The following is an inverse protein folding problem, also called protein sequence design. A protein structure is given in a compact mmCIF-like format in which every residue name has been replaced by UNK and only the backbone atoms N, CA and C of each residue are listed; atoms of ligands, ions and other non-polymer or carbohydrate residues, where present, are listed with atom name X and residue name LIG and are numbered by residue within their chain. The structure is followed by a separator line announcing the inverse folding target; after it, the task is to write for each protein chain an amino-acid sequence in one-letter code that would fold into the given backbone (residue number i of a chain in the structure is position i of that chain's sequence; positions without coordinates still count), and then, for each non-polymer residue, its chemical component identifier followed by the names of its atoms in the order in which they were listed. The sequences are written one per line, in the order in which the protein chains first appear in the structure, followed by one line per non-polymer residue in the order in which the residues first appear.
data_IF_385594268228
#
_entry.id   IF_385594268228
#
_cell.length_a   1.000
_cell.length_b   1.000
_cell.length_c   1.000
_cell.angle_alpha   90.00
_cell.angle_beta   90.00
_cell.angle_gamma   90.00
#
_symmetry.space_group_name_H-M   'P 1'
#
loop_
_entity.id
_entity.type
_entity.pdbx_description
1 polymer ?
#
# COMPACT_ATOMS: atom_id res chain seq x y z
N UNK A 1 8.99 6.82 -19.40
CA UNK A 1 8.79 5.82 -17.39
C UNK A 1 7.44 7.02 -16.97
N UNK A 2 6.44 6.06 -17.12
CA UNK A 2 5.09 6.61 -16.62
C UNK A 2 5.46 7.45 -15.17
N UNK A 3 6.37 7.34 -14.32
CA UNK A 3 6.69 8.28 -13.15
C UNK A 3 7.26 9.28 -12.70
N UNK A 4 7.84 9.80 -14.36
CA UNK A 4 8.74 10.70 -15.10
C UNK A 4 7.72 12.14 -15.27
N UNK A 5 6.45 12.19 -15.53
CA UNK A 5 5.38 12.83 -15.93
C UNK A 5 4.22 13.10 -15.17
N UNK A 6 5.03 12.28 -13.24
CA UNK A 6 3.70 12.95 -12.29
C UNK A 6 4.91 13.27 -11.45
N UNK A 7 3.23 14.85 -10.59
CA UNK A 7 4.01 15.10 -9.57
C UNK A 7 4.34 14.67 -7.82
N UNK A 8 3.17 13.56 -8.30
CA UNK A 8 2.65 12.80 -6.90
C UNK A 8 2.18 11.74 -7.54
N UNK A 9 2.12 10.30 -6.49
CA UNK A 9 1.41 8.93 -6.54
C UNK A 9 0.80 9.01 -4.98
N UNK A 10 -0.16 8.19 -5.49
CA UNK A 10 -1.20 7.57 -4.64
C UNK A 10 -1.60 6.80 -4.94
N UNK A 11 -1.30 5.54 -4.13
CA UNK A 11 -1.93 3.44 -4.59
C UNK A 11 -3.16 3.08 -3.66
N UNK A 12 -3.90 3.35 -3.68
CA UNK A 12 -4.71 2.52 -3.02
C UNK A 12 -4.72 1.16 -3.21
N UNK A 13 -4.31 0.39 -1.76
CA UNK A 13 -4.70 -1.54 -2.13
C UNK A 13 -6.14 -1.41 -1.80
N UNK A 14 -6.78 -2.49 -2.76
CA UNK A 14 -7.91 -2.49 -2.69
C UNK A 14 -8.31 -3.93 -3.13
N UNK A 15 -7.60 -4.70 -3.43
CA UNK A 15 -7.62 -6.47 -3.73
C UNK A 15 -9.05 -6.94 -3.34
N UNK A 16 -9.52 -7.38 -4.37
CA UNK A 16 -10.80 -8.44 -4.23
C UNK A 16 -10.85 -9.70 -4.06
N UNK A 17 -9.55 -10.25 -4.60
CA UNK A 17 -9.42 -11.44 -4.17
C UNK A 17 -7.22 -11.39 -4.17
N UNK A 18 -6.80 -12.04 -2.97
CA UNK A 18 -5.51 -12.09 -2.67
C UNK A 18 -4.92 -12.86 -3.21
N UNK A 19 -5.41 -14.18 -3.91
CA UNK A 19 -5.35 -15.23 -4.71
C UNK A 19 -5.18 -15.15 -5.95
N UNK A 20 -5.03 -14.19 -6.70
CA UNK A 20 -5.70 -13.79 -7.98
C UNK A 20 -4.71 -14.61 -9.02
N UNK A 21 -3.42 -14.26 -8.19
CA UNK A 21 -2.12 -14.55 -9.00
C UNK A 21 -1.50 -16.71 -8.83
N UNK A 22 -2.27 -16.94 -8.18
CA UNK A 22 -2.15 -18.23 -7.60
C UNK A 22 -1.76 -19.23 -8.66
N UNK A 23 -2.45 -19.25 -9.80
CA UNK A 23 -2.28 -19.90 -11.05
C UNK A 23 -1.27 -19.58 -11.80
N UNK A 24 -0.89 -18.18 -12.04
CA UNK A 24 -0.18 -17.91 -12.38
C UNK A 24 1.71 -17.96 -12.29
N UNK A 25 2.54 -18.68 -13.27
CA UNK A 25 3.67 -19.29 -13.08
C UNK A 25 4.87 -17.81 -12.69
N UNK A 26 5.54 -18.80 -11.43
CA UNK A 26 6.45 -17.79 -10.54
C UNK A 26 7.58 -17.22 -11.54
N UNK A 27 8.02 -17.98 -12.69
CA UNK A 27 8.88 -16.73 -13.44
C UNK A 27 7.88 -15.24 -14.08
N UNK A 28 6.61 -15.53 -14.32
CA UNK A 28 6.21 -14.74 -14.97
C UNK A 28 6.04 -13.21 -13.91
N UNK A 29 5.62 -13.60 -13.06
CA UNK A 29 5.37 -12.62 -11.35
C UNK A 29 6.39 -11.96 -11.09
N UNK A 30 7.93 -13.04 -10.69
CA UNK A 30 9.45 -12.35 -10.85
C UNK A 30 9.69 -11.40 -12.03
N UNK A 31 9.48 -11.43 -13.01
CA UNK A 31 10.08 -10.98 -14.33
C UNK A 31 8.66 -9.42 -14.18
N UNK A 32 7.21 -9.52 -13.91
CA UNK A 32 6.90 -8.39 -12.86
C UNK A 32 7.34 -7.54 -12.22
N UNK A 33 7.43 -8.43 -11.31
CA UNK A 33 8.23 -7.62 -9.76
C UNK A 33 9.55 -6.37 -10.05
N UNK A 34 10.41 -7.20 -10.87
CA UNK A 34 11.68 -6.27 -11.27
C UNK A 34 11.07 -5.42 -11.81
N UNK A 35 10.50 -5.41 -13.26
CA UNK A 35 10.03 -4.36 -13.86
C UNK A 35 9.21 -3.24 -12.97
N UNK A 36 8.56 -3.55 -11.96
CA UNK A 36 7.67 -2.90 -10.99
C UNK A 36 8.76 -1.64 -10.22
N UNK A 37 9.66 -2.85 -9.65
CA UNK A 37 10.85 -2.31 -8.61
C UNK A 37 11.98 -1.30 -9.53
N UNK A 38 11.95 -1.51 -10.47
CA UNK A 38 12.80 -0.76 -11.81
C UNK A 38 11.99 0.91 -11.30
N UNK A 39 10.70 0.86 -11.76
CA UNK A 39 9.98 1.91 -12.38
C UNK A 39 9.77 2.68 -10.55
N UNK A 40 9.47 2.02 -9.52
CA UNK A 40 9.18 2.67 -8.23
C UNK A 40 10.40 2.59 -7.61
N UNK A 41 12.07 2.28 -8.08
CA UNK A 41 13.06 2.83 -7.53
C UNK A 41 13.37 4.25 -8.30
N UNK A 42 12.91 4.58 -9.75
CA UNK A 42 12.91 5.54 -10.03
C UNK A 42 12.24 7.08 -9.40
N UNK A 43 10.88 6.44 -9.17
CA UNK A 43 9.93 7.50 -8.36
C UNK A 43 10.45 8.02 -7.24
N UNK A 44 11.05 7.06 -6.23
CA UNK A 44 11.99 7.12 -5.02
C UNK A 44 13.07 7.87 -5.24
N UNK A 45 14.20 8.21 -6.14
CA UNK A 45 15.23 8.03 -6.27
C UNK A 45 14.88 10.02 -6.47
N UNK A 46 14.07 10.56 -7.41
CA UNK A 46 13.59 11.72 -7.77
C UNK A 46 12.81 12.50 -6.56
N UNK A 47 12.87 11.70 -5.21
CA UNK A 47 12.56 12.21 -4.45
C UNK A 47 10.76 12.54 -4.41
N UNK A 48 9.46 12.46 -5.86
CA UNK A 48 8.34 12.32 -5.57
C UNK A 48 7.69 12.09 -4.46
N UNK A 49 6.59 12.86 -4.51
CA UNK A 49 6.02 12.12 -2.83
C UNK A 49 4.78 11.18 -3.18
N UNK A 50 4.58 10.23 -2.60
CA UNK A 50 4.41 9.04 -2.53
C UNK A 50 3.51 8.50 -1.04
N UNK A 51 2.31 7.96 -1.61
CA UNK A 51 1.69 7.32 -0.17
C UNK A 51 1.28 6.36 -0.90
N UNK A 52 0.94 5.15 0.00
CA UNK A 52 0.58 4.05 -0.10
C UNK A 52 -0.48 3.72 0.67
N UNK A 53 -1.64 3.31 0.37
CA UNK A 53 -2.68 3.37 1.30
C UNK A 53 -3.43 2.32 1.18
N UNK A 54 -4.01 1.48 2.12
CA UNK A 54 -5.21 0.53 2.47
C UNK A 54 -6.60 0.54 2.62
N UNK A 55 -6.73 0.12 1.45
CA UNK A 55 -8.62 0.17 1.60
C UNK A 55 -9.31 -1.35 2.41
N UNK A 56 -10.40 -1.03 3.20
CA UNK A 56 -10.82 -2.21 3.54
C UNK A 56 -11.55 -2.76 2.49
N UNK A 57 -11.30 -4.32 2.52
CA UNK A 57 -12.60 -5.21 1.21
C UNK A 57 -12.40 -6.70 2.02
N UNK A 58 -13.68 -6.79 1.72
CA UNK A 58 -13.91 -8.51 2.21
C UNK A 58 -12.67 -9.62 2.21
N UNK A 59 -11.73 -9.28 1.11
CA UNK A 59 -10.99 -10.31 1.01
C UNK A 59 -9.76 -10.01 2.12
N UNK A 60 -9.27 -9.12 2.42
CA UNK A 60 -8.58 -8.68 3.42
C UNK A 60 -8.92 -8.52 4.89
N UNK A 61 -10.51 -8.40 5.20
CA UNK A 61 -10.94 -9.07 6.46
C UNK A 61 -10.78 -10.44 6.22
N UNK A 62 -11.14 -11.30 5.28
CA UNK A 62 -11.23 -12.54 5.42
C UNK A 62 -9.76 -12.66 5.97
N UNK A 63 -8.32 -12.60 5.47
CA UNK A 63 -7.27 -12.93 5.41
C UNK A 63 -7.03 -12.38 7.02
N UNK A 64 -7.18 -10.79 7.50
CA UNK A 64 -6.94 -10.78 9.08
C UNK A 64 -8.07 -11.58 10.14
N UNK A 65 -8.76 -12.69 9.63
CA UNK A 65 -9.85 -13.33 10.46
C UNK A 65 -11.02 -12.45 11.00
N UNK A 66 -11.12 -11.47 10.59
CA UNK A 66 -12.09 -10.32 11.18
C UNK A 66 -13.41 -10.15 10.55
N UNK A 67 -14.76 -9.93 10.49
CA UNK A 67 -15.73 -9.35 10.15
C UNK A 67 -15.20 -8.06 9.25
N UNK A 68 -16.11 -7.72 8.30
CA UNK A 68 -15.87 -6.52 7.45
C UNK A 68 -15.61 -5.46 8.34
N UNK A 69 -16.64 -5.50 9.25
CA UNK A 69 -17.02 -3.59 9.72
C UNK A 69 -15.79 -3.72 10.97
N UNK A 70 -15.05 -5.23 11.49
CA UNK A 70 -13.88 -4.92 12.54
C UNK A 70 -12.63 -4.63 11.81
N UNK A 71 -12.63 -5.00 10.27
CA UNK A 71 -11.21 -4.75 9.48
C UNK A 71 -11.64 -3.19 9.16
N UNK A 72 -13.01 -2.80 8.92
CA UNK A 72 -12.98 -1.36 8.73
C UNK A 72 -12.69 -0.15 9.80
N UNK A 73 -12.98 -0.77 10.67
CA UNK A 73 -12.51 -0.32 12.30
C UNK A 73 -11.35 0.04 12.48
N UNK A 74 -10.58 -1.27 12.43
CA UNK A 74 -9.01 -1.43 12.13
C UNK A 74 -8.28 -0.32 11.12
N UNK A 75 -8.54 -0.29 10.23
CA UNK A 75 -7.83 0.10 8.91
C UNK A 75 -7.96 1.76 9.22
N UNK A 76 -9.41 2.16 9.42
CA UNK A 76 -9.83 3.73 9.83
C UNK A 76 -8.99 3.85 11.01
N UNK A 77 -9.14 3.18 11.80
CA UNK A 77 -8.53 4.01 12.87
C UNK A 77 -7.29 3.94 13.00
N UNK A 78 -6.43 3.06 12.38
CA UNK A 78 -4.82 3.20 12.11
C UNK A 78 -4.79 4.29 11.20
N UNK A 79 -5.63 4.61 10.51
CA UNK A 79 -5.47 5.70 9.42
C UNK A 79 -5.86 7.06 9.38
N UNK A 80 -6.66 7.54 10.76
CA UNK A 80 -7.26 8.61 10.54
C UNK A 80 -7.24 8.80 12.12
N UNK A 81 -5.62 9.12 12.05
CA UNK A 81 -5.17 9.80 13.33
C UNK A 81 -5.22 11.44 13.56
N UNK A 82 -4.49 11.89 14.69
CA UNK A 82 -4.30 13.27 14.71
C UNK A 82 -2.76 12.87 14.30
N UNK A 83 -2.26 13.45 12.90
CA UNK A 83 -0.70 13.63 12.57
C UNK A 83 -0.27 14.59 13.02
N UNK A 84 -0.82 15.54 14.03
CA UNK A 84 0.27 16.61 14.87
C UNK A 84 0.71 15.79 15.77
N UNK A 85 -0.52 15.31 16.91
CA UNK A 85 -0.05 14.52 17.68
C UNK A 85 1.35 13.61 17.66
N UNK A 86 0.69 12.51 16.52
CA UNK A 86 1.74 11.66 15.87
C UNK A 86 3.33 12.03 15.43
N UNK A 87 3.19 13.19 15.20
CA UNK A 87 4.92 13.58 14.79
C UNK A 87 5.71 13.96 15.58
N UNK A 88 4.56 14.00 16.71
CA UNK A 88 5.50 14.91 18.33
C UNK A 88 5.99 13.49 18.61
N UNK A 89 5.09 12.30 18.94
CA UNK A 89 5.69 11.61 19.32
C UNK A 89 6.61 10.89 18.44
N UNK A 90 6.79 10.74 17.66
CA UNK A 90 7.73 9.77 16.47
C UNK A 90 9.46 10.93 16.79
N UNK A 91 8.81 12.54 17.03
CA UNK A 91 9.98 13.12 17.58
C UNK A 91 11.32 12.95 18.92
N UNK A 92 10.55 12.18 19.83
CA UNK A 92 10.37 12.23 21.12
C UNK A 92 11.36 11.01 21.22
N UNK A 93 11.12 9.76 20.19
CA UNK A 93 10.86 8.57 20.15
C UNK A 93 12.77 8.08 19.09
N UNK A 94 13.38 9.68 18.92
CA UNK A 94 14.60 9.76 18.45
C UNK A 94 15.71 10.42 18.97
#
# INVERSE_FOLDING_TARGET
MLYQYVDAMIRIKSEEHLSELTSIDSTKIQKRLVAYSVSFGYLRAQGKRWVLVQYPTPAYATEAGLSLEEYENFVFGAMNIDYSTLRQDMKTNV
#
